data_IF_663058116588
#
_entry.id   IF_663058116588
#
_cell.length_a   1.000
_cell.length_b   1.000
_cell.length_c   1.000
_cell.angle_alpha   90.00
_cell.angle_beta   90.00
_cell.angle_gamma   90.00
#
_symmetry.space_group_name_H-M   'P 1'
#
loop_
_entity.id
_entity.type
_entity.pdbx_description
1 polymer ?
#
# COMPACT_ATOMS: atom_id res chain seq x y z
N UNK A 1 -34.95 -45.05 -32.82
CA UNK A 1 -33.49 -45.16 -31.84
C UNK A 1 -33.69 -43.14 -31.69
N UNK A 2 -34.12 -43.18 -29.59
CA UNK A 2 -34.38 -41.68 -29.09
C UNK A 2 -33.16 -41.42 -28.91
N UNK A 3 -32.35 -39.94 -29.19
CA UNK A 3 -31.12 -39.82 -28.34
C UNK A 3 -31.49 -38.69 -27.89
N UNK A 4 -31.03 -38.76 -26.31
CA UNK A 4 -31.28 -38.27 -25.70
C UNK A 4 -30.05 -37.20 -25.29
N UNK A 5 -30.34 -36.07 -25.46
CA UNK A 5 -29.13 -35.32 -25.27
C UNK A 5 -29.28 -34.62 -23.84
N UNK A 6 -28.31 -35.00 -23.29
CA UNK A 6 -27.73 -34.69 -21.76
C UNK A 6 -26.64 -33.02 -21.93
N UNK A 7 -27.54 -32.10 -21.92
CA UNK A 7 -26.95 -30.77 -21.46
C UNK A 7 -25.75 -30.91 -20.10
N UNK A 8 -24.85 -31.12 -19.96
CA UNK A 8 -24.21 -30.90 -18.54
C UNK A 8 -24.03 -29.28 -19.00
N UNK A 9 -24.61 -28.62 -17.70
CA UNK A 9 -24.29 -27.56 -17.42
C UNK A 9 -23.09 -27.44 -16.17
N UNK A 10 -22.37 -26.80 -17.30
CA UNK A 10 -20.93 -27.12 -17.02
C UNK A 10 -20.64 -25.12 -16.34
N UNK A 11 -21.41 -25.17 -14.81
CA UNK A 11 -21.42 -23.97 -14.15
C UNK A 11 -19.45 -23.97 -13.41
N UNK A 12 -18.76 -23.34 -14.37
CA UNK A 12 -17.42 -22.90 -13.80
C UNK A 12 -17.50 -22.59 -12.31
N UNK A 13 -17.19 -23.06 -11.28
CA UNK A 13 -17.48 -22.44 -10.31
C UNK A 13 -16.00 -21.06 -10.23
N UNK A 14 -16.47 -20.34 -10.04
CA UNK A 14 -15.81 -18.88 -10.12
C UNK A 14 -15.71 -18.59 -8.97
N UNK A 15 -14.88 -19.45 -8.39
CA UNK A 15 -13.55 -19.33 -6.91
C UNK A 15 -13.49 -17.51 -6.58
N UNK A 16 -14.17 -17.44 -6.03
CA UNK A 16 -14.15 -15.38 -5.59
C UNK A 16 -12.20 -15.50 -5.03
N UNK A 17 -11.37 -15.32 -6.06
CA UNK A 17 -10.32 -14.57 -5.49
C UNK A 17 -10.26 -13.71 -4.44
N UNK A 18 -10.08 -13.84 -3.71
CA UNK A 18 -10.03 -12.79 -2.71
C UNK A 18 -8.93 -11.51 -2.82
N UNK A 19 -9.09 -10.91 -3.81
CA UNK A 19 -7.93 -9.91 -3.75
C UNK A 19 -7.73 -8.82 -2.88
N UNK A 20 -6.72 -8.94 -2.22
CA UNK A 20 -5.81 -8.43 -0.90
C UNK A 20 -5.08 -6.98 -1.41
N UNK A 21 -5.44 -6.57 -2.48
CA UNK A 21 -4.90 -5.32 -2.76
C UNK A 21 -6.48 -4.65 -4.03
N UNK A 22 -6.06 -3.66 -3.97
CA UNK A 22 -7.43 -2.64 -5.24
C UNK A 22 -5.82 -1.46 -5.80
N UNK A 23 -6.24 -1.30 -7.34
CA UNK A 23 -5.51 -0.20 -7.53
C UNK A 23 -6.69 0.75 -6.87
N UNK A 24 -5.56 2.32 -6.44
CA UNK A 24 -6.40 3.34 -6.11
C UNK A 24 -5.64 4.57 -6.95
N UNK A 25 -4.63 4.24 -8.40
CA UNK A 25 -3.89 5.23 -8.92
C UNK A 25 -5.03 6.93 -9.34
N UNK A 26 -5.87 6.08 -9.52
CA UNK A 26 -6.77 7.38 -10.07
C UNK A 26 -7.55 8.23 -8.61
N UNK A 27 -7.63 7.39 -7.61
CA UNK A 27 -7.80 8.00 -6.21
C UNK A 27 -6.47 9.01 -5.86
N UNK A 28 -5.65 8.73 -5.55
CA UNK A 28 -4.52 8.74 -5.03
C UNK A 28 -3.29 8.25 -5.93
N UNK A 29 -2.66 9.25 -6.46
CA UNK A 29 -1.39 9.43 -8.34
C UNK A 29 -0.45 9.02 -7.28
N UNK A 30 0.67 8.52 -7.99
CA UNK A 30 1.81 8.07 -7.77
C UNK A 30 2.57 9.53 -7.52
N UNK A 31 2.08 10.77 -8.13
CA UNK A 31 3.15 12.25 -7.45
C UNK A 31 2.71 12.45 -6.06
N UNK A 32 1.23 12.09 -5.78
CA UNK A 32 0.78 12.25 -4.07
C UNK A 32 1.09 11.42 -3.23
N UNK A 33 1.60 10.46 -4.07
CA UNK A 33 2.07 9.32 -2.95
C UNK A 33 3.86 10.05 -2.75
N UNK A 34 4.42 10.10 -3.23
CA UNK A 34 5.98 10.89 -3.63
C UNK A 34 6.00 12.14 -2.86
N UNK A 35 4.62 13.21 -2.95
CA UNK A 35 4.79 14.18 -2.23
C UNK A 35 4.62 13.83 -0.50
N UNK A 36 3.75 12.81 -0.19
CA UNK A 36 3.65 12.46 0.94
C UNK A 36 4.97 11.98 1.45
N UNK A 37 5.88 11.06 0.74
CA UNK A 37 7.24 10.60 1.05
C UNK A 37 8.30 11.51 1.21
N UNK A 38 8.47 12.27 0.23
CA UNK A 38 9.44 13.31 0.57
C UNK A 38 8.66 14.39 1.72
N UNK A 39 7.44 14.49 2.07
CA UNK A 39 7.30 15.42 3.32
C UNK A 39 7.77 14.87 4.49
N UNK A 40 7.25 13.20 4.48
CA UNK A 40 7.80 12.53 5.51
C UNK A 40 9.64 12.61 5.83
N UNK A 41 10.10 12.51 4.46
CA UNK A 41 11.21 12.52 4.99
C UNK A 41 11.99 14.05 5.53
N UNK A 42 11.64 14.64 4.77
CA UNK A 42 11.97 16.41 5.19
C UNK A 42 11.60 17.09 6.48
N UNK A 43 10.19 16.30 6.87
CA UNK A 43 9.91 17.18 8.11
C UNK A 43 9.00 16.33 9.59
N UNK A 44 9.45 15.15 8.77
CA UNK A 44 9.16 13.95 10.00
C UNK A 44 10.71 13.66 11.10
N UNK A 45 10.31 12.32 12.03
CA UNK A 45 11.36 11.54 12.80
C UNK A 45 11.45 10.65 12.37
N UNK A 46 12.02 9.71 13.23
CA UNK A 46 12.16 8.45 13.39
C UNK A 46 11.61 7.54 14.47
N UNK A 47 10.57 6.26 14.04
CA UNK A 47 10.07 5.07 15.34
C UNK A 47 10.18 3.93 14.68
N UNK A 48 10.24 3.00 15.79
CA UNK A 48 10.01 1.50 15.44
C UNK A 48 8.48 1.18 14.93
N UNK A 49 8.43 0.90 13.87
CA UNK A 49 7.00 0.32 14.01
C UNK A 49 6.91 -1.08 13.91
N UNK A 50 7.67 -1.68 12.96
CA UNK A 50 6.98 -2.74 13.08
C UNK A 50 8.68 -3.98 13.72
N UNK A 51 8.46 -5.27 13.98
CA UNK A 51 9.42 -6.28 14.64
C UNK A 51 10.43 -6.21 14.16
N UNK A 52 10.72 -6.31 12.73
CA UNK A 52 11.94 -6.70 11.88
C UNK A 52 12.67 -5.44 11.40
N UNK A 53 12.45 -4.54 11.15
CA UNK A 53 12.69 -3.17 11.12
C UNK A 53 12.77 -2.04 12.39
N UNK A 54 13.32 -1.19 11.92
CA UNK A 54 13.42 0.06 13.17
C UNK A 54 14.02 1.66 12.63
N UNK A 55 13.29 2.63 13.00
CA UNK A 55 14.30 4.43 12.32
C UNK A 55 13.31 4.22 11.12
N UNK A 56 11.89 3.77 11.20
CA UNK A 56 10.86 4.40 10.11
C UNK A 56 10.97 5.54 9.84
N UNK A 57 11.22 6.40 8.87
CA UNK A 57 10.74 7.71 8.73
C UNK A 57 9.14 7.59 8.68
N UNK A 58 8.62 8.71 10.07
CA UNK A 58 7.64 8.52 10.46
C UNK A 58 7.04 10.65 10.52
N UNK A 59 5.62 10.41 10.41
CA UNK A 59 5.15 12.05 10.80
C UNK A 59 4.01 11.52 11.56
N UNK A 60 3.95 12.54 12.49
CA UNK A 60 1.82 12.07 13.44
C UNK A 60 1.46 13.40 12.60
N UNK A 61 0.01 13.18 12.53
CA UNK A 61 -0.98 14.21 12.22
C UNK A 61 -2.39 13.68 13.63
N UNK A 62 -2.27 14.39 14.30
CA UNK A 62 -3.49 14.16 15.61
C UNK A 62 -3.26 13.18 16.21
N UNK A 63 -4.05 12.41 15.86
CA UNK A 63 -3.72 10.84 16.32
C UNK A 63 -3.84 9.99 15.69
N UNK A 64 -2.69 9.96 14.29
CA UNK A 64 -2.51 9.38 13.37
C UNK A 64 -1.38 9.14 13.32
N UNK A 65 -0.71 7.95 13.00
CA UNK A 65 1.13 7.84 12.94
C UNK A 65 0.89 7.37 11.71
N UNK A 66 2.32 7.73 10.97
CA UNK A 66 2.55 8.09 9.22
C UNK A 66 3.52 7.21 9.38
N UNK A 67 3.92 6.04 8.66
CA UNK A 67 5.28 5.32 8.58
C UNK A 67 6.14 5.04 7.10
N UNK A 68 6.92 5.29 6.92
CA UNK A 68 7.58 4.38 5.35
C UNK A 68 8.44 3.65 6.00
N UNK A 69 8.06 2.61 5.00
CA UNK A 69 8.48 1.11 5.28
C UNK A 69 9.32 0.66 4.25
N UNK A 70 10.87 0.76 4.38
CA UNK A 70 11.56 0.06 3.27
C UNK A 70 11.15 -1.46 2.57
N UNK A 71 11.23 -1.29 1.07
CA UNK A 71 10.59 -2.17 0.34
C UNK A 71 11.68 -3.44 0.30
N UNK A 72 12.78 -3.34 0.92
CA UNK A 72 13.91 -4.54 0.56
C UNK A 72 13.78 -5.28 2.01
N UNK A 73 12.59 -5.38 2.85
CA UNK A 73 12.74 -5.28 4.68
C UNK A 73 14.37 -5.60 5.20
N UNK A 74 14.15 -6.72 5.81
CA UNK A 74 15.61 -6.61 6.85
C UNK A 74 16.56 -6.20 6.07
N UNK A 75 16.56 -5.93 5.02
CA UNK A 75 18.09 -5.95 4.29
C UNK A 75 18.04 -4.42 4.17
N UNK A 76 17.51 -3.59 5.07
CA UNK A 76 17.21 -2.20 5.28
C UNK A 76 16.67 -2.13 6.55
N UNK A 77 17.27 -2.75 7.46
CA UNK A 77 16.73 -2.92 8.84
C UNK A 77 16.65 -1.40 9.57
N UNK A 78 17.41 -0.39 9.38
CA UNK A 78 17.61 0.60 10.16
C UNK A 78 16.93 1.38 9.29
N UNK A 79 16.40 1.23 8.34
CA UNK A 79 15.63 2.23 7.17
C UNK A 79 15.56 3.08 6.83
N UNK A 80 17.44 3.14 5.95
CA UNK A 80 18.23 4.16 5.66
C UNK A 80 18.11 4.59 4.23
N UNK A 81 17.69 5.83 4.18
CA UNK A 81 17.30 6.39 2.77
C UNK A 81 17.98 6.25 1.63
N UNK A 82 19.25 5.90 2.01
CA UNK A 82 20.12 5.96 1.05
C UNK A 82 20.43 4.39 0.12
N UNK A 83 19.00 3.40 0.73
CA UNK A 83 19.44 2.20 0.51
C UNK A 83 17.64 1.89 -0.04
N UNK A 84 16.76 2.98 -0.07
CA UNK A 84 15.52 2.73 0.56
C UNK A 84 14.49 3.59 -1.05
N UNK A 85 13.82 3.15 -1.55
CA UNK A 85 12.82 4.09 -2.03
C UNK A 85 11.39 4.42 -1.70
N UNK A 86 11.59 3.78 -0.16
CA UNK A 86 10.38 3.54 0.28
C UNK A 86 8.98 3.59 -0.25
N UNK A 87 8.87 2.37 -0.59
CA UNK A 87 7.61 2.00 -1.62
C UNK A 87 6.48 1.71 -0.95
N UNK A 88 6.39 1.74 0.60
CA UNK A 88 5.07 1.70 1.26
C UNK A 88 4.70 2.66 2.33
N UNK A 89 3.80 3.24 2.50
CA UNK A 89 3.00 4.11 3.65
C UNK A 89 2.32 3.09 4.13
N UNK A 90 2.72 3.37 5.61
CA UNK A 90 1.85 2.57 6.32
C UNK A 90 1.11 4.21 7.14
N UNK A 91 -0.59 3.94 7.38
CA UNK A 91 -1.16 4.79 8.05
C UNK A 91 -2.21 4.09 8.89
N UNK A 92 -1.70 4.74 10.28
CA UNK A 92 -1.58 3.90 11.97
C UNK A 92 -2.80 5.11 12.54
N UNK A 93 -3.55 5.05 12.48
CA UNK A 93 -5.03 5.55 13.38
C UNK A 93 -4.82 5.20 14.75
N UNK A 94 -4.57 5.84 15.73
CA UNK A 94 -4.87 5.32 17.37
C UNK A 94 -6.27 4.67 17.41
N UNK A 95 -7.14 4.68 16.95
CA UNK A 95 -8.51 3.85 16.86
C UNK A 95 -8.85 3.74 15.33
N UNK A 96 -8.57 2.33 15.33
CA UNK A 96 -9.13 1.77 14.11
C UNK A 96 -8.00 0.27 13.22
N UNK A 97 -8.37 0.05 12.14
CA UNK A 97 -7.20 -0.35 11.48
C UNK A 97 -6.15 -0.01 10.95
N UNK A 98 -4.57 -0.34 11.12
CA UNK A 98 -4.02 0.11 9.81
C UNK A 98 -4.08 0.33 8.54
N UNK A 99 -3.69 1.05 7.79
CA UNK A 99 -3.54 0.80 6.30
C UNK A 99 -2.39 0.88 5.81
N UNK A 100 -1.94 -0.35 4.72
CA UNK A 100 -0.83 -0.21 3.80
C UNK A 100 -1.33 0.28 2.78
N UNK A 101 -0.69 1.28 1.79
CA UNK A 101 -0.33 1.83 0.42
C UNK A 101 0.85 1.82 -0.12
N UNK A 102 0.83 0.90 -1.35
CA UNK A 102 2.11 0.50 -2.02
C UNK A 102 2.08 1.61 -2.97
N UNK A 103 3.14 1.95 -3.23
CA UNK A 103 3.73 2.31 -4.90
C UNK A 103 4.32 1.21 -6.22
N UNK A 104 3.97 1.31 -6.91
CA UNK A 104 4.73 0.33 -7.81
C UNK A 104 5.36 1.23 -8.55
N UNK A 105 6.54 1.40 -8.99
CA UNK A 105 7.40 2.53 -10.00
C UNK A 105 8.01 1.75 -11.31
N UNK A 106 7.90 2.96 -12.19
CA UNK A 106 8.22 2.24 -13.37
C UNK A 106 9.69 1.88 -13.28
N UNK A 107 9.89 0.36 -13.54
CA UNK A 107 11.43 -0.29 -13.20
C UNK A 107 11.78 -1.21 -11.86
N UNK A 108 10.29 -1.13 -11.03
CA UNK A 108 10.47 -2.03 -9.73
C UNK A 108 10.30 -3.52 -9.84
N UNK A 109 10.05 -3.87 -11.37
CA UNK A 109 9.90 -5.44 -11.18
C UNK A 109 10.93 -5.61 -11.46
N UNK A 110 12.15 -5.02 -11.93
CA UNK A 110 13.47 -5.27 -12.53
C UNK A 110 14.22 -5.38 -11.27
N UNK A 111 13.88 -4.44 -10.28
CA UNK A 111 14.88 -4.24 -9.03
C UNK A 111 14.96 -6.22 -8.35
N UNK A 112 16.08 -6.37 -7.87
CA UNK A 112 16.09 -8.00 -7.84
C UNK A 112 15.99 -7.61 -6.15
N UNK A 113 15.90 -6.45 -5.52
CA UNK A 113 15.52 -6.71 -3.95
C UNK A 113 14.27 -6.43 -4.23
N UNK A 114 13.30 -5.75 -4.49
CA UNK A 114 12.08 -5.33 -3.72
C UNK A 114 11.09 -6.78 -4.60
N UNK A 115 9.97 -7.34 -3.54
CA UNK A 115 9.17 -7.75 -3.75
C UNK A 115 8.13 -7.45 -4.26
N UNK A 116 7.57 -7.50 -5.39
CA UNK A 116 6.22 -6.93 -6.09
C UNK A 116 5.38 -8.03 -6.30
N UNK A 117 3.89 -8.27 -5.53
CA UNK A 117 3.12 -9.32 -6.03
C UNK A 117 2.84 -9.57 -7.23
N UNK A 118 2.63 -10.63 -8.11
CA UNK A 118 2.77 -10.70 -9.45
C UNK A 118 1.49 -9.69 -10.23
N UNK A 119 0.51 -9.57 -9.61
CA UNK A 119 -0.96 -9.43 -10.16
C UNK A 119 -0.95 -7.41 -9.92
N UNK A 120 0.28 -7.03 -9.41
CA UNK A 120 0.33 -5.22 -9.21
C UNK A 120 1.52 -4.84 -10.70
N UNK A 121 1.15 -3.85 -10.96
CA UNK A 121 1.58 -3.05 -12.42
C UNK A 121 2.34 -2.27 -12.47
N UNK A 122 3.57 -1.87 -12.55
CA UNK A 122 4.30 -0.72 -12.99
C UNK A 122 3.36 0.54 -12.84
N UNK A 123 3.97 1.61 -12.63
CA UNK A 123 3.34 3.04 -12.33
C UNK A 123 2.06 3.01 -11.99
N UNK A 124 1.94 2.34 -10.96
CA UNK A 124 0.72 2.49 -10.18
C UNK A 124 0.46 2.22 -8.57
N UNK A 125 -0.45 3.00 -7.93
CA UNK A 125 -0.44 3.02 -6.47
C UNK A 125 -1.86 2.05 -5.68
N UNK A 126 -1.41 1.23 -4.59
CA UNK A 126 -2.48 0.05 -4.42
C UNK A 126 -2.67 -0.41 -3.08
N UNK A 127 -3.56 0.19 -2.58
CA UNK A 127 -4.25 -0.10 -0.94
C UNK A 127 -4.20 -1.59 -0.60
N UNK A 128 -3.71 -1.99 0.37
CA UNK A 128 -3.00 -3.63 0.48
C UNK A 128 -4.06 -3.87 1.71
N UNK A 129 -4.46 -5.27 2.05
CA UNK A 129 -4.92 -5.57 3.53
C UNK A 129 -5.05 -7.44 3.27
N UNK A 130 -3.57 -7.56 4.02
CA UNK A 130 -3.09 -8.77 3.91
C UNK A 130 -3.92 -9.57 5.10
N UNK A 131 -4.82 -9.37 5.34
CA UNK A 131 -5.66 -9.90 6.15
C UNK A 131 -7.02 -10.58 5.34
N UNK A 132 -7.56 -9.95 4.28
CA UNK A 132 -8.47 -10.05 3.20
C UNK A 132 -8.95 -9.49 2.08
N UNK A 133 -9.89 -9.42 2.09
CA UNK A 133 -10.52 -8.64 0.46
C UNK A 133 -10.15 -6.99 1.12
N UNK A 134 -9.69 -5.74 0.33
CA UNK A 134 -10.35 -4.68 0.51
C UNK A 134 -11.10 -4.19 0.37
N UNK A 135 -12.15 -3.38 1.42
CA UNK A 135 -13.35 -3.17 1.21
C UNK A 135 -13.54 -1.61 0.97
N UNK A 136 -14.95 -1.20 0.35
CA UNK A 136 -15.23 -0.09 -0.36
C UNK A 136 -14.66 0.93 0.75
N UNK A 137 -15.84 0.80 2.38
CA UNK A 137 -15.46 1.40 3.64
C UNK A 137 -13.81 1.54 3.80
N UNK A 138 -12.94 0.49 3.64
CA UNK A 138 -11.77 1.00 3.68
C UNK A 138 -11.02 1.70 3.13
N UNK A 139 -11.71 1.74 1.42
CA UNK A 139 -11.03 2.27 0.60
C UNK A 139 -11.19 3.88 0.91
N UNK A 140 -12.36 4.21 1.44
CA UNK A 140 -13.34 5.71 1.64
C UNK A 140 -12.41 5.91 3.03
N UNK A 141 -12.34 5.03 3.74
CA UNK A 141 -11.51 5.36 5.43
C UNK A 141 -9.83 5.96 5.22
N UNK A 142 -9.00 5.48 4.27
CA UNK A 142 -7.72 5.50 3.82
C UNK A 142 -7.39 6.99 2.87
N UNK A 143 -8.72 7.16 1.82
CA UNK A 143 -8.78 8.47 1.46
C UNK A 143 -8.93 9.44 2.16
N UNK A 144 -9.64 9.75 3.43
CA UNK A 144 -10.06 10.65 4.12
C UNK A 144 -8.72 10.85 5.04
N UNK A 145 -7.77 9.91 5.43
CA UNK A 145 -6.48 9.95 5.87
C UNK A 145 -6.15 10.49 5.05
N UNK A 146 -5.62 10.31 4.04
CA UNK A 146 -4.50 10.81 2.68
C UNK A 146 -5.13 12.00 2.73
N UNK A 147 -6.32 12.51 2.76
CA UNK A 147 -6.65 14.14 2.44
C UNK A 147 -6.40 14.81 3.74
N UNK A 148 -6.02 14.57 4.85
CA UNK A 148 -5.38 15.09 5.89
C UNK A 148 -4.50 15.48 5.99
N UNK A 149 -3.64 14.46 5.34
CA UNK A 149 -1.81 14.14 5.10
C UNK A 149 -1.41 15.61 4.14
N UNK A 150 -2.44 15.33 2.80
CA UNK A 150 -2.18 16.63 1.63
C UNK A 150 -2.78 18.00 2.38
N UNK A 151 -3.54 18.14 2.84
CA UNK A 151 -4.02 19.58 4.12
C UNK A 151 -2.48 20.00 4.73
N UNK A 152 -1.91 19.17 5.25
CA UNK A 152 -1.00 19.13 5.81
C UNK A 152 0.06 19.94 4.82
N UNK A 153 0.38 19.13 3.86
CA UNK A 153 1.76 19.68 2.78
C UNK A 153 1.27 20.81 2.29
N UNK A 154 -0.06 21.66 2.17
CA UNK A 154 -0.23 22.65 1.60
C UNK A 154 0.61 23.83 2.30
N UNK A 155 1.12 23.78 3.92
CA UNK A 155 0.91 24.97 4.45
C UNK A 155 2.91 24.71 5.08
N UNK A 156 3.08 24.13 4.34
CA UNK A 156 4.80 24.16 3.93
C UNK A 156 4.70 24.75 2.86
#
# INVERSE_FOLDING_TARGET
MKYILLFACLIPCMGFNKTHFIDITNDFTIDRFEAVKHFILKHGNTQTYRNFDSNNPHYKIDNTDIYLNAETGQRNINNNPDLSDFNEITIHPSSGPYYTIRIVRAGDHRKKNIRIPDKMQEKRVYLINDYGTVSAAMKKDVLNHLLKIEAKLSVF
#
